data_IF_350605447178
#
_entry.id   IF_350605447178
#
_cell.length_a   1.000
_cell.length_b   1.000
_cell.length_c   1.000
_cell.angle_alpha   90.00
_cell.angle_beta   90.00
_cell.angle_gamma   90.00
#
_symmetry.space_group_name_H-M   'P 1'
#
loop_
_entity.id
_entity.type
_entity.pdbx_description
1 polymer ?
#
# COMPACT_ATOMS: atom_id res chain seq x y z
N UNK A 1 82.58 31.92 4.14
CA UNK A 1 82.29 33.24 4.51
C UNK A 1 80.96 34.27 3.85
N UNK A 2 80.83 35.15 4.50
CA UNK A 2 80.49 35.30 6.32
C UNK A 2 78.80 35.29 6.10
N UNK A 3 78.13 34.63 6.93
CA UNK A 3 77.54 35.23 8.54
C UNK A 3 76.93 36.58 8.78
N UNK A 4 75.97 36.54 9.31
CA UNK A 4 75.22 37.60 9.82
C UNK A 4 73.78 37.66 9.73
N UNK A 5 72.55 38.16 10.60
CA UNK A 5 72.65 38.22 12.28
C UNK A 5 71.50 38.14 12.33
N UNK A 6 71.10 37.30 13.71
CA UNK A 6 69.69 37.47 14.42
C UNK A 6 69.21 38.52 14.69
N UNK A 7 67.83 38.71 14.66
CA UNK A 7 66.95 40.25 15.51
C UNK A 7 66.03 38.96 15.85
N UNK A 8 66.26 39.14 17.37
CA UNK A 8 65.36 38.92 18.36
C UNK A 8 63.90 39.76 18.47
N UNK A 9 62.80 39.70 18.38
CA UNK A 9 61.79 40.47 18.69
C UNK A 9 60.45 40.08 19.59
N UNK A 10 61.05 40.36 21.01
CA UNK A 10 60.03 40.08 21.73
C UNK A 10 58.67 40.82 21.97
N UNK A 11 57.69 40.16 21.97
CA UNK A 11 56.21 41.15 21.79
C UNK A 11 55.70 40.12 23.30
N UNK A 12 55.10 41.11 24.33
CA UNK A 12 54.20 40.45 25.67
C UNK A 12 52.83 39.77 24.75
N UNK A 13 52.57 38.83 25.73
CA UNK A 13 51.60 38.07 25.34
C UNK A 13 50.53 38.64 26.40
N UNK A 14 49.06 39.55 25.89
CA UNK A 14 48.14 39.37 27.14
C UNK A 14 47.51 38.61 26.73
N UNK A 15 47.22 37.72 27.98
CA UNK A 15 46.16 36.98 28.36
C UNK A 15 45.02 36.95 28.28
N UNK A 16 43.91 36.74 27.53
CA UNK A 16 42.03 37.24 27.67
C UNK A 16 41.64 35.45 27.94
N UNK A 17 41.17 35.14 28.96
CA UNK A 17 40.86 34.42 29.13
C UNK A 17 39.22 33.92 28.87
N UNK A 18 38.33 33.56 27.29
CA UNK A 18 37.40 33.49 27.29
C UNK A 18 37.18 31.80 27.50
N UNK A 19 36.14 31.79 28.24
CA UNK A 19 35.17 31.17 28.98
C UNK A 19 34.71 29.87 27.61
N UNK A 20 35.20 28.83 27.11
CA UNK A 20 34.68 28.33 26.42
C UNK A 20 33.21 27.06 27.45
N UNK A 21 32.38 27.67 26.84
CA UNK A 21 30.84 26.61 27.21
C UNK A 21 31.22 25.38 26.45
N UNK A 22 31.08 24.80 26.30
CA UNK A 22 31.36 23.12 25.91
C UNK A 22 30.17 22.76 25.94
N UNK A 23 29.61 23.05 24.80
CA UNK A 23 28.02 22.19 24.28
C UNK A 23 28.36 20.61 23.94
N UNK A 24 27.25 19.92 24.08
CA UNK A 24 27.56 18.90 23.63
C UNK A 24 27.70 18.67 21.66
N UNK A 25 28.97 18.29 21.14
CA UNK A 25 28.69 18.24 19.92
C UNK A 25 28.11 16.88 19.33
N UNK A 26 27.39 17.54 18.97
CA UNK A 26 26.06 16.41 18.06
C UNK A 26 26.80 15.90 17.06
N UNK A 27 27.78 14.93 17.27
CA UNK A 27 28.22 14.32 15.75
C UNK A 27 27.36 13.96 14.70
N UNK A 28 27.42 15.20 13.61
CA UNK A 28 26.75 15.25 12.53
C UNK A 28 27.63 14.23 11.68
N UNK A 29 27.05 12.92 11.71
CA UNK A 29 27.86 11.84 10.66
C UNK A 29 26.43 12.09 9.62
N UNK A 30 27.45 12.96 8.59
CA UNK A 30 27.22 13.01 7.62
C UNK A 30 27.70 11.91 6.72
N UNK A 31 26.53 10.83 6.54
CA UNK A 31 27.07 9.59 5.61
C UNK A 31 27.02 9.99 4.16
N UNK A 32 28.44 9.88 3.81
CA UNK A 32 28.16 10.34 2.46
C UNK A 32 26.85 9.63 1.34
N UNK A 33 26.34 11.00 1.28
CA UNK A 33 25.62 10.43 0.31
C UNK A 33 26.18 10.90 -1.16
N UNK A 34 25.98 10.02 -1.65
CA UNK A 34 26.23 9.72 -3.15
C UNK A 34 25.24 10.71 -4.00
N UNK A 35 25.91 12.01 -4.06
CA UNK A 35 25.16 13.46 -4.61
C UNK A 35 24.42 12.70 -6.30
N UNK A 36 25.28 12.06 -6.56
CA UNK A 36 24.45 11.32 -8.14
C UNK A 36 23.22 10.46 -8.33
N UNK A 37 22.81 9.98 -6.52
CA UNK A 37 21.29 9.32 -6.94
C UNK A 37 20.37 10.26 -7.05
N UNK A 38 19.66 9.77 -8.04
CA UNK A 38 17.93 10.06 -8.33
C UNK A 38 17.72 11.12 -7.01
N UNK A 39 16.67 11.74 -7.36
CA UNK A 39 15.74 13.15 -6.01
C UNK A 39 14.91 13.02 -6.45
N UNK A 40 13.92 13.21 -5.32
CA UNK A 40 12.66 13.78 -6.21
C UNK A 40 12.78 15.37 -6.41
N UNK A 41 12.61 15.57 -7.48
CA UNK A 41 12.57 17.14 -8.05
C UNK A 41 11.82 18.54 -8.08
N UNK A 42 11.07 18.04 -7.20
CA UNK A 42 9.74 18.88 -6.89
C UNK A 42 8.86 18.49 -5.49
N UNK A 43 7.67 19.50 -5.27
CA UNK A 43 6.76 19.29 -4.08
C UNK A 43 6.25 18.16 -4.32
N UNK A 44 6.12 17.02 -2.91
CA UNK A 44 5.48 15.76 -2.77
C UNK A 44 4.25 15.74 -2.47
N UNK A 45 3.69 15.17 -2.53
CA UNK A 45 2.18 14.92 -2.19
C UNK A 45 2.28 15.15 -0.69
N UNK A 46 1.01 15.44 0.39
CA UNK A 46 1.30 15.48 1.53
C UNK A 46 -0.30 14.75 2.11
N UNK A 47 -0.89 13.90 1.16
CA UNK A 47 -1.76 12.73 1.68
C UNK A 47 -1.62 12.22 2.83
N UNK A 48 -1.90 11.54 3.62
CA UNK A 48 -1.66 11.11 4.71
C UNK A 48 -0.77 11.83 5.98
N UNK A 49 -0.35 13.11 5.44
CA UNK A 49 0.35 13.99 6.12
C UNK A 49 1.42 15.05 6.00
N UNK A 50 1.29 16.14 6.70
CA UNK A 50 2.86 16.89 6.10
C UNK A 50 4.54 16.26 5.87
N UNK A 51 4.85 15.18 6.74
CA UNK A 51 5.78 14.79 6.87
C UNK A 51 6.16 13.74 6.04
N UNK A 52 4.70 13.24 5.27
CA UNK A 52 4.81 12.37 4.02
C UNK A 52 5.35 13.02 2.68
N UNK A 53 5.31 14.06 2.57
CA UNK A 53 5.40 14.93 1.76
C UNK A 53 6.73 15.59 1.71
N UNK A 54 7.93 15.18 2.85
CA UNK A 54 9.40 15.83 2.54
C UNK A 54 10.26 14.72 1.88
N UNK A 55 10.95 15.32 1.54
CA UNK A 55 12.11 14.77 0.64
C UNK A 55 13.09 14.04 1.84
N UNK A 56 13.54 13.14 1.59
CA UNK A 56 14.10 12.41 2.78
C UNK A 56 13.55 11.45 3.34
N UNK A 57 14.33 10.77 4.50
CA UNK A 57 14.27 9.88 5.46
C UNK A 57 13.17 10.19 6.78
N UNK A 58 11.77 10.05 6.98
CA UNK A 58 10.52 10.61 8.11
C UNK A 58 10.67 9.54 8.97
N UNK A 59 11.18 9.85 10.67
CA UNK A 59 11.11 8.88 11.60
C UNK A 59 11.00 9.39 12.88
N UNK A 60 10.00 9.45 13.63
CA UNK A 60 10.12 9.92 14.89
C UNK A 60 10.64 9.17 16.05
N UNK A 61 11.75 8.29 16.70
CA UNK A 61 12.13 7.73 17.52
C UNK A 61 11.68 8.48 19.04
N UNK A 62 10.83 7.67 20.13
CA UNK A 62 10.69 7.86 20.74
C UNK A 62 11.22 6.71 22.03
N UNK A 63 11.14 7.07 23.21
CA UNK A 63 12.49 6.60 24.11
C UNK A 63 12.17 5.05 23.99
N UNK A 64 13.31 4.41 24.12
CA UNK A 64 13.61 2.93 24.12
C UNK A 64 13.33 2.52 22.37
N UNK A 65 13.11 3.24 21.37
CA UNK A 65 12.68 2.81 19.98
C UNK A 65 14.07 2.39 19.32
N UNK A 66 14.32 1.17 18.24
CA UNK A 66 15.09 0.92 17.51
C UNK A 66 15.59 1.64 16.92
N UNK A 67 16.76 2.09 16.47
CA UNK A 67 17.53 2.91 15.50
C UNK A 67 17.06 2.25 14.00
N UNK A 68 16.59 2.48 12.67
CA UNK A 68 16.42 1.79 11.71
C UNK A 68 17.56 1.72 11.20
N UNK A 69 16.94 0.85 10.22
CA UNK A 69 18.30 -0.43 9.58
C UNK A 69 19.44 0.26 8.87
N UNK A 70 20.39 0.12 8.78
CA UNK A 70 21.05 0.89 8.23
C UNK A 70 21.17 0.06 6.66
N UNK A 71 21.66 0.96 5.36
CA UNK A 71 22.13 0.81 4.26
C UNK A 71 20.57 0.44 3.76
N UNK A 72 19.95 1.02 3.85
CA UNK A 72 18.65 0.81 2.80
C UNK A 72 18.58 1.63 1.81
N UNK A 73 18.56 1.18 0.93
CA UNK A 73 19.10 2.02 -0.42
C UNK A 73 17.76 2.26 -1.12
N UNK A 74 16.83 1.84 -0.86
CA UNK A 74 15.11 1.99 -1.46
C UNK A 74 15.12 3.39 -1.76
N UNK A 75 14.67 4.20 -2.66
CA UNK A 75 14.44 5.09 -3.23
C UNK A 75 13.17 5.99 -2.83
N UNK A 76 12.20 5.07 -2.33
CA UNK A 76 11.21 5.46 -1.92
C UNK A 76 10.62 4.08 -0.90
N UNK A 77 10.46 4.28 -0.08
CA UNK A 77 10.17 2.96 1.36
C UNK A 77 8.88 3.94 2.26
N UNK A 78 8.13 2.73 2.76
CA UNK A 78 6.97 3.34 3.78
C UNK A 78 6.79 1.80 4.29
N UNK A 79 6.46 2.31 6.01
CA UNK A 79 6.16 1.45 6.79
C UNK A 79 5.08 1.47 7.81
N UNK A 80 4.06 0.74 8.16
CA UNK A 80 3.13 1.28 8.40
C UNK A 80 2.09 0.01 9.01
N UNK A 81 1.42 0.42 10.04
CA UNK A 81 0.31 -0.64 10.61
C UNK A 81 -0.82 -0.44 9.58
N UNK A 82 -0.84 -1.71 9.70
CA UNK A 82 -2.36 -2.20 8.48
C UNK A 82 -3.46 -1.75 8.64
N UNK A 83 -3.85 -2.43 9.92
CA UNK A 83 -5.26 -2.02 11.19
C UNK A 83 -5.27 -0.75 11.37
N UNK A 84 -4.26 -0.02 12.10
CA UNK A 84 -4.83 1.85 12.59
C UNK A 84 -4.35 2.22 11.71
N UNK A 85 -3.55 2.52 10.21
CA UNK A 85 -3.35 2.74 9.09
C UNK A 85 -1.94 3.50 9.60
N UNK A 86 -1.59 3.67 10.65
CA UNK A 86 -0.24 4.52 11.41
C UNK A 86 0.94 4.46 10.40
N UNK A 87 1.50 5.34 10.14
CA UNK A 87 3.40 5.35 9.16
C UNK A 87 4.21 5.89 10.51
N UNK A 88 5.24 4.28 10.37
CA UNK A 88 5.92 4.16 11.61
C UNK A 88 7.32 4.79 11.00
N UNK A 89 7.49 4.98 9.66
CA UNK A 89 8.57 5.54 9.01
C UNK A 89 8.17 5.56 7.34
N UNK A 90 9.18 6.33 7.43
CA UNK A 90 9.15 6.49 5.40
C UNK A 90 10.33 6.96 4.94
N UNK A 91 10.28 6.75 3.68
CA UNK A 91 11.26 7.75 3.14
C UNK A 91 11.14 7.83 1.14
N UNK A 92 10.81 9.82 1.16
CA UNK A 92 10.10 9.94 -0.49
C UNK A 92 8.98 9.59 -0.44
N UNK A 93 7.75 8.86 0.65
CA UNK A 93 6.57 8.47 0.38
C UNK A 93 6.01 8.42 -0.80
N UNK A 94 5.95 9.81 -0.98
CA UNK A 94 5.04 10.25 -2.58
C UNK A 94 6.16 10.48 -3.61
N UNK A 95 6.77 9.65 -3.77
CA UNK A 95 7.98 10.08 -5.29
C UNK A 95 7.72 9.24 -6.17
N UNK A 96 6.78 10.12 -7.25
CA UNK A 96 6.68 9.01 -8.34
C UNK A 96 7.36 8.06 -9.08
N UNK A 97 7.07 6.94 -9.30
CA UNK A 97 8.31 6.04 -9.90
C UNK A 97 7.34 5.09 -10.49
N UNK A 98 8.12 3.98 -11.36
CA UNK A 98 7.49 3.03 -11.92
C UNK A 98 7.06 2.31 -11.26
N UNK A 99 5.76 1.81 -11.07
CA UNK A 99 5.47 0.61 -9.98
C UNK A 99 5.98 -0.43 -10.55
N UNK A 100 6.19 -1.14 -11.56
CA UNK A 100 6.16 -2.48 -12.21
C UNK A 100 5.08 -3.24 -11.91
N UNK A 101 5.25 -4.67 -11.55
CA UNK A 101 4.53 -5.22 -11.44
C UNK A 101 3.43 -5.16 -9.98
N UNK A 102 3.86 -4.10 -9.08
CA UNK A 102 2.79 -4.10 -7.74
C UNK A 102 1.74 -3.13 -8.25
N UNK A 103 1.14 -2.96 -9.14
CA UNK A 103 0.65 -2.23 -9.87
C UNK A 103 -0.63 -3.30 -9.66
N UNK A 104 -0.32 -4.45 -10.02
CA UNK A 104 -0.96 -5.19 -9.65
C UNK A 104 -2.17 -5.87 -8.54
N UNK A 105 -1.49 -5.24 -7.74
CA UNK A 105 -2.40 -5.20 -6.35
C UNK A 105 -3.51 -3.78 -6.66
N UNK A 106 -3.31 -2.83 -7.16
CA UNK A 106 -4.90 -2.26 -7.93
C UNK A 106 -5.55 -2.75 -8.40
N UNK A 107 -5.02 -3.41 -9.77
CA UNK A 107 -5.88 -4.19 -10.28
C UNK A 107 -6.57 -5.52 -9.82
N UNK A 108 -6.11 -6.06 -9.10
CA UNK A 108 -6.68 -7.32 -8.74
C UNK A 108 -8.14 -6.21 -7.54
N UNK A 109 -7.68 -5.38 -6.76
CA UNK A 109 -8.43 -4.81 -6.02
C UNK A 109 -9.89 -4.07 -6.66
N UNK A 110 -9.45 -3.64 -8.09
CA UNK A 110 -10.85 -3.30 -9.04
C UNK A 110 -11.31 -4.05 -9.46
N UNK A 111 -11.01 -5.64 -9.77
CA UNK A 111 -11.19 -6.26 -10.81
C UNK A 111 -11.75 -7.55 -10.17
N UNK A 112 -11.24 -8.18 -8.86
CA UNK A 112 -11.52 -8.88 -8.52
C UNK A 112 -13.00 -9.67 -7.96
N UNK A 113 -13.75 -8.36 -7.13
CA UNK A 113 -15.01 -8.32 -6.77
C UNK A 113 -16.17 -8.04 -7.55
N UNK A 114 -15.88 -8.07 -9.12
CA UNK A 114 -16.85 -7.99 -10.50
C UNK A 114 -16.72 -9.63 -10.97
N UNK A 115 -15.61 -10.36 -11.06
CA UNK A 115 -15.47 -11.42 -11.80
C UNK A 115 -15.70 -12.62 -10.56
N UNK A 116 -16.96 -12.68 -10.27
CA UNK A 116 -17.43 -14.03 -9.89
C UNK A 116 -18.53 -14.82 -9.86
N UNK A 117 -18.66 -15.54 -9.62
CA UNK A 117 -17.87 -16.37 -9.24
C UNK A 117 -16.68 -16.99 -9.61
N UNK A 118 -15.51 -17.36 -8.57
CA UNK A 118 -14.45 -17.95 -9.20
C UNK A 118 -14.39 -18.85 -9.86
N UNK A 119 -14.97 -19.90 -9.92
CA UNK A 119 -15.49 -21.00 -10.75
C UNK A 119 -16.23 -20.39 -12.07
N UNK A 120 -15.82 -19.58 -12.43
CA UNK A 120 -16.55 -18.96 -13.86
C UNK A 120 -15.45 -19.36 -14.57
N UNK A 121 -15.89 -19.87 -16.17
CA UNK A 121 -14.63 -20.12 -17.02
C UNK A 121 -14.72 -19.20 -17.70
N UNK A 122 -13.59 -19.09 -18.61
CA UNK A 122 -13.45 -18.53 -19.97
C UNK A 122 -12.44 -18.95 -21.09
N UNK A 123 -13.02 -19.29 -22.40
CA UNK A 123 -12.42 -20.01 -22.95
C UNK A 123 -11.55 -18.53 -23.71
N UNK A 124 -10.21 -19.21 -23.76
CA UNK A 124 -9.04 -17.87 -24.37
C UNK A 124 -8.84 -16.98 -25.72
N UNK A 125 -9.00 -16.59 -26.26
CA UNK A 125 -8.84 -15.94 -27.40
C UNK A 125 -7.53 -15.55 -27.96
N UNK A 126 -7.20 -15.42 -29.33
CA UNK A 126 -6.34 -14.41 -29.47
C UNK A 126 -6.32 -13.09 -29.31
N UNK A 127 -7.44 -12.50 -29.15
CA UNK A 127 -7.57 -11.37 -28.69
C UNK A 127 -7.18 -11.03 -27.53
N UNK A 128 -7.63 -11.81 -26.42
CA UNK A 128 -7.46 -11.83 -24.99
C UNK A 128 -5.76 -11.84 -24.42
N UNK A 129 -5.11 -11.97 -25.63
CA UNK A 129 -3.68 -11.73 -25.57
C UNK A 129 -2.94 -11.13 -25.87
N UNK A 130 -4.03 -10.05 -26.98
CA UNK A 130 -3.07 -8.95 -27.77
C UNK A 130 -2.95 -8.23 -26.86
N UNK A 131 -1.70 -7.54 -27.28
CA UNK A 131 -0.99 -6.45 -26.38
C UNK A 131 -0.31 -6.81 -25.28
N UNK A 132 -0.04 -7.84 -24.80
CA UNK A 132 0.68 -8.28 -23.61
C UNK A 132 2.40 -8.05 -24.29
N UNK A 133 2.69 -7.22 -23.59
CA UNK A 133 4.15 -6.52 -23.88
C UNK A 133 5.45 -7.77 -23.56
N UNK A 134 6.33 -7.71 -24.80
CA UNK A 134 7.47 -8.32 -25.26
C UNK A 134 8.52 -8.39 -23.91
N UNK A 135 8.27 -9.56 -23.37
CA UNK A 135 9.29 -9.75 -22.76
C UNK A 135 8.86 -10.19 -20.95
N UNK A 136 7.31 -9.44 -21.17
CA UNK A 136 6.52 -9.52 -19.84
C UNK A 136 6.56 -11.09 -19.15
N UNK A 137 6.23 -11.31 -17.55
CA UNK A 137 6.47 -12.14 -16.99
C UNK A 137 4.62 -13.21 -17.68
N UNK A 138 4.68 -14.23 -17.67
CA UNK A 138 3.77 -15.01 -18.21
C UNK A 138 3.41 -15.73 -16.96
N UNK A 139 2.20 -16.21 -17.18
CA UNK A 139 1.89 -17.67 -16.57
C UNK A 139 1.98 -18.88 -17.31
N UNK A 140 1.57 -18.86 -18.71
CA UNK A 140 1.68 -19.57 -19.34
C UNK A 140 0.13 -19.74 -20.55
N UNK A 141 -0.39 -19.00 -20.37
CA UNK A 141 -1.68 -19.00 -21.05
C UNK A 141 -2.02 -19.51 -22.55
N UNK A 142 -2.70 -20.44 -22.87
CA UNK A 142 -2.84 -20.95 -23.85
C UNK A 142 -4.08 -20.76 -24.53
N UNK A 143 -3.91 -20.07 -25.97
CA UNK A 143 -4.97 -19.84 -26.87
C UNK A 143 -5.78 -21.00 -27.15
N UNK A 144 -7.33 -20.75 -27.05
CA UNK A 144 -8.08 -22.10 -27.10
C UNK A 144 -8.40 -22.91 -26.19
N UNK A 145 -7.85 -22.55 -25.19
CA UNK A 145 -8.01 -23.09 -23.58
C UNK A 145 -8.50 -22.67 -22.95
N UNK A 146 -9.60 -23.37 -22.08
CA UNK A 146 -10.48 -22.77 -20.93
C UNK A 146 -9.41 -22.84 -19.57
N UNK A 147 -9.81 -21.46 -18.74
CA UNK A 147 -9.06 -21.41 -17.62
C UNK A 147 -10.63 -20.62 -16.60
N UNK A 148 -10.64 -21.30 -15.39
CA UNK A 148 -11.35 -20.23 -14.11
C UNK A 148 -10.70 -18.90 -14.00
N UNK A 149 -12.00 -18.59 -13.29
CA UNK A 149 -11.10 -17.22 -12.38
C UNK A 149 -10.22 -17.54 -11.67
N UNK A 150 -10.83 -18.54 -10.84
CA UNK A 150 -9.67 -18.82 -9.96
C UNK A 150 -8.23 -19.31 -10.38
N UNK A 151 -8.05 -19.89 -11.54
CA UNK A 151 -6.18 -20.38 -12.10
C UNK A 151 -6.06 -18.93 -12.50
N UNK A 152 -6.58 -18.26 -13.07
CA UNK A 152 -6.75 -16.62 -14.03
C UNK A 152 -5.60 -15.85 -12.76
N UNK A 153 -6.92 -15.85 -11.70
CA UNK A 153 -6.07 -15.11 -10.52
C UNK A 153 -4.42 -15.53 -9.91
N UNK A 154 -4.56 -16.79 -9.58
CA UNK A 154 -3.54 -17.49 -9.28
C UNK A 154 -2.02 -17.14 -10.15
N UNK A 155 -2.26 -17.21 -10.96
CA UNK A 155 -1.32 -16.88 -12.73
C UNK A 155 -0.53 -15.32 -12.31
N UNK A 156 -1.57 -14.37 -11.85
CA UNK A 156 -1.87 -12.97 -11.82
C UNK A 156 -0.47 -13.00 -10.77
N UNK A 157 -0.92 -13.43 -9.52
CA UNK A 157 -0.06 -13.62 -8.24
C UNK A 157 1.19 -14.18 -8.11
N UNK A 158 0.83 -15.68 -8.31
CA UNK A 158 2.03 -16.60 -8.32
C UNK A 158 3.43 -16.41 -9.23
N UNK A 159 2.73 -16.05 -10.38
CA UNK A 159 3.54 -15.76 -11.98
C UNK A 159 4.07 -14.24 -12.00
N UNK A 160 3.31 -13.88 -11.28
CA UNK A 160 3.06 -11.90 -12.36
C UNK A 160 2.73 -12.30 -13.51
N UNK A 161 1.35 -13.09 -13.83
CA UNK A 161 1.46 -12.96 -15.38
C UNK A 161 0.55 -12.04 -16.00
N UNK A 162 1.48 -11.09 -16.96
CA UNK A 162 0.48 -10.45 -17.61
C UNK A 162 -0.25 -11.12 -18.95
N UNK A 163 -0.07 -12.35 -18.89
CA UNK A 163 -1.25 -13.08 -19.52
C UNK A 163 -2.30 -13.11 -19.11
N UNK A 164 -2.75 -13.63 -17.77
CA UNK A 164 -3.58 -13.54 -17.09
C UNK A 164 -4.26 -12.47 -16.78
N UNK A 165 -3.76 -11.41 -16.70
CA UNK A 165 -4.11 -9.96 -16.21
C UNK A 165 -4.84 -9.69 -17.33
N UNK A 166 -4.65 -9.46 -18.73
CA UNK A 166 -5.00 -9.47 -20.03
C UNK A 166 -6.12 -10.14 -20.08
N UNK A 167 -6.13 -11.68 -20.08
CA UNK A 167 -7.92 -12.40 -19.87
C UNK A 167 -8.92 -12.06 -19.37
N UNK A 168 -8.17 -11.37 -17.72
CA UNK A 168 -8.70 -11.05 -16.68
C UNK A 168 -9.84 -9.52 -17.37
N UNK A 169 -8.89 -8.95 -18.04
CA UNK A 169 -8.93 -7.41 -18.31
C UNK A 169 -10.03 -7.59 -19.63
N UNK A 170 -9.83 -8.93 -20.38
CA UNK A 170 -11.03 -9.34 -21.39
C UNK A 170 -12.27 -9.21 -20.77
N UNK A 171 -12.35 -10.41 -20.06
CA UNK A 171 -13.46 -10.44 -18.90
C UNK A 171 -14.43 -9.35 -17.97
N UNK A 172 -13.38 -8.31 -17.94
CA UNK A 172 -14.18 -7.12 -17.70
C UNK A 172 -14.25 -6.18 -18.73
N UNK A 173 -14.50 -6.20 -19.85
CA UNK A 173 -14.81 -5.42 -20.67
C UNK A 173 -13.93 -4.51 -21.61
N UNK A 174 -12.50 -5.63 -21.34
CA UNK A 174 -11.37 -4.78 -22.10
C UNK A 174 -10.14 -3.99 -21.51
N UNK A 175 -8.93 -3.71 -22.09
CA UNK A 175 -8.20 -3.03 -21.45
C UNK A 175 -8.08 -1.72 -20.98
N UNK A 176 -8.97 -0.77 -21.84
CA UNK A 176 -9.49 0.97 -21.89
C UNK A 176 -10.02 0.72 -20.58
N UNK A 177 -11.49 -0.26 -20.75
CA UNK A 177 -12.25 -0.21 -19.57
C UNK A 177 -11.63 -0.66 -17.85
N UNK A 178 -10.99 -1.40 -18.11
CA UNK A 178 -10.13 -1.73 -16.82
C UNK A 178 -8.96 -0.85 -16.70
N UNK A 179 -8.21 -0.37 -17.37
CA UNK A 179 -7.35 1.16 -17.13
C UNK A 179 -8.27 2.00 -16.87
N UNK A 180 -9.93 2.47 -16.84
CA UNK A 180 -9.98 3.36 -16.84
C UNK A 180 -11.06 3.32 -15.50
N UNK A 181 -10.89 2.41 -15.04
CA UNK A 181 -11.59 1.56 -14.28
C UNK A 181 -10.67 2.05 -12.52
N UNK A 182 -9.49 1.22 -12.94
CA UNK A 182 -7.87 1.19 -11.94
C UNK A 182 -8.42 2.77 -11.76
N UNK A 183 -7.64 3.87 -12.33
CA UNK A 183 -7.74 5.10 -11.91
C UNK A 183 -8.60 5.51 -11.46
N UNK A 184 -9.86 5.58 -11.58
CA UNK A 184 -11.22 5.59 -10.89
C UNK A 184 -10.73 5.09 -9.35
N UNK A 185 -10.79 4.25 -9.25
CA UNK A 185 -10.45 2.90 -8.05
C UNK A 185 -9.19 4.01 -7.31
N UNK A 186 -8.13 4.35 -7.62
CA UNK A 186 -7.11 4.91 -7.05
C UNK A 186 -7.38 6.53 -6.86
N UNK A 187 -7.81 6.76 -7.63
CA UNK A 187 -8.72 7.96 -7.13
C UNK A 187 -9.68 7.91 -5.68
N UNK A 188 -10.68 6.81 -5.69
CA UNK A 188 -11.02 6.78 -4.31
C UNK A 188 -10.85 6.21 -2.99
N UNK A 189 -9.43 5.45 -3.61
CA UNK A 189 -8.59 5.23 -2.71
C UNK A 189 -7.61 6.71 -2.09
N UNK A 190 -7.61 7.79 -2.67
CA UNK A 190 -7.37 8.69 -2.53
C UNK A 190 -5.40 8.34 -2.82
N UNK A 191 -5.32 7.50 -3.80
CA UNK A 191 -4.06 7.14 -4.60
C UNK A 191 -3.80 7.77 -6.12
N UNK A 192 -3.49 9.55 -5.23
CA UNK A 192 -3.02 10.60 -6.26
C UNK A 192 -1.83 10.92 -6.41
N UNK A 193 -1.23 9.66 -6.61
CA UNK A 193 0.51 10.22 -7.29
C UNK A 193 -0.06 8.84 -8.51
N UNK A 194 -0.51 8.05 -8.38
CA UNK A 194 -0.73 7.26 -9.19
C UNK A 194 -1.33 7.06 -10.86
N UNK A 195 -1.04 6.83 -11.43
CA UNK A 195 -1.30 6.89 -13.18
C UNK A 195 -1.31 5.94 -13.88
N UNK A 196 -2.47 5.15 -14.41
CA UNK A 196 -2.33 4.00 -14.99
C UNK A 196 -2.39 4.41 -16.26
N UNK A 197 -2.04 3.00 -16.75
CA UNK A 197 -1.39 3.27 -18.09
C UNK A 197 -1.32 1.55 -18.83
N UNK A 198 -1.45 0.85 -18.09
CA UNK A 198 -1.55 -0.46 -18.22
C UNK A 198 -2.20 -1.28 -16.74
N UNK A 199 -2.77 -1.92 -17.14
CA UNK A 199 -3.57 -2.53 -16.28
C UNK A 199 -2.51 -3.48 -15.31
N UNK A 200 -1.01 -4.30 -16.16
CA UNK A 200 -0.03 -5.14 -15.63
C UNK A 200 1.28 -4.44 -14.86
N UNK A 201 0.92 -3.35 -15.24
CA UNK A 201 2.58 -2.83 -14.31
C UNK A 201 3.59 -2.50 -15.37
N UNK A 202 3.31 -2.63 -16.91
CA UNK A 202 4.37 -2.42 -18.02
C UNK A 202 5.12 -1.37 -17.97
N UNK A 203 6.45 -1.29 -18.54
CA UNK A 203 6.99 -0.32 -18.52
C UNK A 203 6.51 0.98 -19.92
N UNK A 204 5.70 1.98 -19.38
CA UNK A 204 4.40 2.49 -20.09
C UNK A 204 5.07 4.21 -19.91
N UNK A 205 5.02 4.71 -20.66
CA UNK A 205 5.48 6.33 -20.57
C UNK A 205 4.45 7.04 -19.36
N UNK A 206 4.65 7.49 -18.41
CA UNK A 206 3.88 8.29 -17.62
C UNK A 206 3.44 7.40 -16.83
N UNK A 207 3.39 6.07 -17.04
CA UNK A 207 2.88 5.08 -15.90
C UNK A 207 4.13 5.09 -14.70
N UNK A 208 3.17 5.57 -13.07
CA UNK A 208 3.82 5.76 -11.89
C UNK A 208 3.10 5.39 -11.22
N UNK A 209 3.53 5.67 -9.80
CA UNK A 209 2.92 4.97 -8.75
C UNK A 209 4.05 5.57 -7.56
N UNK A 210 3.47 5.62 -6.27
CA UNK A 210 4.27 5.46 -5.30
C UNK A 210 4.29 4.75 -3.76
N UNK A 211 5.09 5.00 -3.10
CA UNK A 211 5.15 3.30 -2.06
C UNK A 211 3.66 3.69 -1.14
N UNK A 212 3.61 5.09 -0.82
CA UNK A 212 2.45 5.45 -0.17
C UNK A 212 1.13 5.13 -0.91
N UNK A 213 0.90 5.06 -2.18
CA UNK A 213 -0.03 4.65 -3.16
C UNK A 213 -0.07 2.91 -3.21
N UNK A 214 0.64 2.62 -3.35
CA UNK A 214 0.89 1.12 -3.38
C UNK A 214 0.83 0.28 -2.26
N UNK A 215 1.10 1.19 -1.01
CA UNK A 215 0.74 0.52 0.47
C UNK A 215 -1.00 1.19 0.76
N UNK A 216 -1.91 1.89 -0.13
CA UNK A 216 -3.34 1.72 0.33
C UNK A 216 -3.62 0.55 -1.04
N UNK A 217 -3.26 0.34 -1.53
CA UNK A 217 -4.09 -0.79 -2.84
C UNK A 217 -3.71 -1.95 -2.34
N UNK A 218 -2.29 -2.28 -1.38
CA UNK A 218 -1.98 -3.74 -0.70
C UNK A 218 -3.14 -3.70 0.55
N UNK A 219 -3.53 -2.41 1.35
CA UNK A 219 -4.18 -1.99 2.86
C UNK A 219 -6.01 -2.38 2.22
N UNK A 220 -6.28 -1.88 1.17
CA UNK A 220 -7.25 -2.04 0.87
C UNK A 220 -7.88 -3.08 -0.14
N UNK A 221 -6.78 -4.07 -0.60
CA UNK A 221 -6.87 -5.60 -1.16
C UNK A 221 -6.74 -6.57 -0.55
N UNK A 222 -6.15 -6.74 0.88
CA UNK A 222 -6.15 -7.23 2.54
C UNK A 222 -8.00 -7.01 2.69
N UNK A 223 -8.45 -6.27 2.60
CA UNK A 223 -9.71 -6.59 3.08
C UNK A 223 -10.62 -7.39 2.26
N UNK A 224 -10.23 -7.90 1.51
CA UNK A 224 -10.99 -8.91 0.34
C UNK A 224 -10.45 -10.65 1.10
N UNK A 225 -11.18 -11.35 1.17
CA UNK A 225 -10.68 -12.91 1.45
C UNK A 225 -9.64 -13.60 0.45
N UNK A 226 -10.27 -13.23 -1.07
CA UNK A 226 -10.04 -13.85 -2.01
C UNK A 226 -8.48 -13.66 -2.27
N UNK A 227 -8.26 -11.95 -2.30
CA UNK A 227 -6.88 -11.60 -2.51
C UNK A 227 -5.77 -11.74 -1.65
N UNK A 228 -6.45 -12.24 -0.31
CA UNK A 228 -5.79 -12.85 1.29
C UNK A 228 -4.84 -14.23 0.31
N UNK A 229 -5.71 -14.93 -0.01
CA UNK A 229 -5.80 -16.57 -0.41
C UNK A 229 -4.68 -16.10 -1.77
N UNK A 230 -4.80 -15.85 -2.59
CA UNK A 230 -4.23 -15.65 -3.50
C UNK A 230 -2.97 -14.79 -3.40
N UNK A 231 -2.56 -13.69 -2.44
CA UNK A 231 -1.38 -13.00 -2.61
C UNK A 231 -0.38 -14.19 -1.49
N UNK A 232 -1.19 -14.85 -0.41
CA UNK A 232 -0.53 -16.35 0.38
C UNK A 232 -0.03 -16.95 -0.15
N UNK A 233 -0.32 -17.43 -1.28
CA UNK A 233 -0.22 -18.69 -1.55
C UNK A 233 1.08 -19.08 -2.34
N UNK A 234 2.08 -20.01 -1.39
CA UNK A 234 3.31 -20.28 -2.29
C UNK A 234 3.10 -20.85 -3.45
N UNK A 235 2.81 -21.79 -3.70
CA UNK A 235 2.65 -22.86 -4.94
C UNK A 235 1.29 -23.24 -5.00
N UNK A 236 0.77 -23.03 -6.45
CA UNK A 236 -0.71 -24.24 -6.70
C UNK A 236 -0.39 -25.07 -8.38
N UNK A 237 -1.29 -25.79 -8.41
CA UNK A 237 -1.42 -26.38 -9.95
C UNK A 237 -1.93 -25.50 -10.71
N UNK A 238 -1.68 -25.78 -11.72
CA UNK A 238 -2.18 -24.59 -12.95
C UNK A 238 -2.68 -25.30 -14.42
N UNK A 239 -3.47 -25.08 -14.54
CA UNK A 239 -4.25 -26.23 -16.00
C UNK A 239 -3.17 -25.55 -16.92
N UNK A 240 -2.53 -27.17 -17.69
CA UNK A 240 -1.74 -27.05 -19.67
C UNK A 240 -2.94 -26.61 -20.04
N UNK A 241 -1.85 -27.03 -21.17
CA UNK A 241 -2.08 -27.19 -22.88
C UNK A 241 -3.33 -28.62 -22.91
N UNK A 242 -4.48 -28.61 -23.37
CA UNK A 242 -5.22 -29.69 -23.40
C UNK A 242 -4.64 -30.61 -24.86
N UNK A 243 -3.91 -31.83 -25.11
CA UNK A 243 -3.48 -32.95 -25.67
C UNK A 243 -4.77 -33.14 -26.39
N UNK A 244 -5.29 -33.73 -27.68
CA UNK A 244 -6.07 -34.20 -28.06
C UNK A 244 -6.25 -35.86 -27.84
N UNK A 245 -7.28 -36.22 -27.14
CA UNK A 245 -7.36 -37.94 -26.47
C UNK A 245 -6.41 -38.13 -24.90
N UNK A 246 -6.32 -37.03 -24.29
CA UNK A 246 -5.87 -37.21 -23.35
C UNK A 246 -6.14 -36.54 -22.72
N UNK A 247 -6.10 -36.95 -21.15
CA UNK A 247 -6.62 -35.59 -19.77
C UNK A 247 -5.85 -34.39 -19.80
N UNK A 248 -6.71 -33.61 -19.60
CA UNK A 248 -5.63 -32.09 -19.30
C UNK A 248 -4.28 -32.08 -17.91
N UNK A 249 -3.31 -32.12 -18.33
CA UNK A 249 -2.45 -31.69 -17.91
C UNK A 249 -2.57 -30.44 -16.66
N UNK A 250 -1.41 -30.55 -15.24
CA UNK A 250 -1.13 -29.56 -14.67
C UNK A 250 0.38 -29.60 -14.55
N UNK A 251 0.68 -28.31 -14.25
CA UNK A 251 1.78 -28.04 -13.57
C UNK A 251 1.78 -27.50 -12.28
N UNK A 252 3.16 -27.27 -11.71
CA UNK A 252 3.07 -26.86 -10.30
C UNK A 252 3.82 -24.78 -11.02
N UNK A 253 2.90 -24.42 -10.51
CA UNK A 253 3.58 -22.40 -10.28
C UNK A 253 3.95 -21.97 -8.53
N UNK A 254 4.89 -21.35 -8.84
CA UNK A 254 5.11 -21.07 -7.44
C UNK A 254 5.41 -19.55 -7.46
N UNK A 255 5.03 -18.92 -6.20
CA UNK A 255 4.85 -17.54 -6.19
C UNK A 255 6.35 -16.98 -6.42
N UNK A 256 6.64 -15.98 -6.63
CA UNK A 256 7.65 -15.39 -6.88
C UNK A 256 8.13 -14.28 -5.62
N UNK A 257 7.46 -13.99 -5.21
CA UNK A 257 7.49 -13.66 -3.62
C UNK A 257 8.49 -14.38 -2.73
N UNK A 258 9.82 -13.83 -2.84
CA UNK A 258 11.01 -14.35 -1.79
C UNK A 258 10.81 -14.73 -0.47
N UNK A 259 10.14 -13.66 -0.50
CA UNK A 259 10.38 -13.35 1.62
C UNK A 259 8.96 -14.70 1.70
N UNK A 260 7.79 -15.07 0.73
CA UNK A 260 7.35 -16.79 0.72
C UNK A 260 7.86 -17.58 0.44
N UNK A 261 8.67 -17.71 -0.65
CA UNK A 261 9.24 -18.88 -1.10
C UNK A 261 10.53 -19.52 -0.94
N UNK A 262 11.34 -18.34 -0.46
CA UNK A 262 12.78 -18.49 0.18
C UNK A 262 13.64 -18.08 -1.62
N UNK A 263 14.82 -18.17 -1.61
CA UNK A 263 15.73 -18.00 -2.23
C UNK A 263 16.99 -18.08 -1.92
N UNK A 264 18.23 -18.03 -2.56
CA UNK A 264 19.84 -17.85 -2.57
C UNK A 264 19.62 -16.85 -1.81
N UNK A 265 20.49 -16.77 -0.32
CA UNK A 265 20.54 -15.26 0.25
C UNK A 265 19.41 -15.00 0.81
N UNK A 266 18.19 -15.30 0.53
CA UNK A 266 16.57 -14.68 1.44
C UNK A 266 16.22 -16.10 2.01
N UNK A 267 15.67 -16.09 2.81
CA UNK A 267 15.18 -17.23 4.00
C UNK A 267 13.62 -16.77 3.72
N UNK A 268 12.56 -17.56 3.85
CA UNK A 268 11.00 -17.84 4.29
C UNK A 268 11.26 -16.37 5.19
N UNK A 269 10.16 -15.46 5.02
CA UNK A 269 9.90 -14.66 6.58
C UNK A 269 8.96 -14.99 7.29
N UNK A 270 9.35 -15.31 8.33
CA UNK A 270 8.34 -15.35 9.50
C UNK A 270 6.70 -14.45 9.77
N UNK A 271 6.13 -15.08 9.52
CA UNK A 271 4.58 -14.53 9.22
C UNK A 271 4.23 -13.75 7.85
N UNK A 272 5.24 -13.44 7.02
CA UNK A 272 4.86 -12.69 5.63
C UNK A 272 3.22 -13.85 5.31
N UNK A 273 3.00 -12.68 4.80
CA UNK A 273 1.07 -13.11 3.98
C UNK A 273 1.14 -12.38 2.98
N UNK A 274 2.18 -11.79 2.06
CA UNK A 274 1.97 -11.42 0.88
C UNK A 274 2.82 -9.86 0.77
N UNK A 275 2.89 -9.38 -0.51
CA UNK A 275 1.42 -9.15 -1.08
C UNK A 275 2.10 -9.03 -2.84
N UNK A 276 2.90 -8.57 -2.82
CA UNK A 276 3.06 -8.51 -4.52
C UNK A 276 5.14 -8.16 -4.71
N UNK A 277 5.81 -8.72 -5.93
CA UNK A 277 7.06 -7.86 -6.47
C UNK A 277 6.91 -7.76 -7.78
N UNK A 278 7.81 -7.04 -8.11
CA UNK A 278 7.79 -6.45 -9.63
C UNK A 278 9.03 -6.26 -10.17
N UNK A 279 9.23 -6.01 -11.04
CA UNK A 279 10.66 -5.96 -11.82
C UNK A 279 10.46 -5.50 -13.33
N UNK A 280 10.99 -4.29 -13.69
CA UNK A 280 10.98 -3.75 -15.07
C UNK A 280 11.95 -3.12 -15.42
N UNK A 281 12.88 -3.05 -16.04
CA UNK A 281 13.89 -1.82 -16.62
C UNK A 281 13.89 -0.53 -15.77
N UNK A 282 12.89 -0.25 -15.97
CA UNK A 282 12.32 1.52 -15.45
C UNK A 282 12.05 1.13 -14.38
N UNK A 283 11.45 0.40 -13.81
CA UNK A 283 10.88 0.32 -12.21
C UNK A 283 12.20 -0.33 -11.69
N UNK A 284 13.21 -1.14 -12.10
CA UNK A 284 14.01 -1.92 -10.90
C UNK A 284 13.27 -3.00 -10.29
N UNK A 285 13.51 -3.65 -8.83
CA UNK A 285 12.95 -3.87 -7.77
C UNK A 285 11.94 -3.06 -7.31
N UNK A 286 10.61 -3.65 -7.12
CA UNK A 286 9.86 -2.82 -6.59
C UNK A 286 9.02 -4.06 -5.76
N UNK A 287 8.67 -4.32 -3.97
CA UNK A 287 7.84 -5.06 -3.38
C UNK A 287 6.94 -4.03 -2.47
N UNK A 288 6.04 -4.99 -2.43
CA UNK A 288 5.01 -4.69 -1.09
C UNK A 288 5.01 -5.69 -0.42
N UNK A 289 4.86 -5.81 0.96
CA UNK A 289 4.82 -6.98 1.78
C UNK A 289 3.65 -6.62 2.73
N UNK A 290 3.15 -8.33 3.61
CA UNK A 290 2.15 -7.62 4.54
C UNK A 290 2.95 -9.42 5.27
N UNK A 291 3.28 -8.66 6.92
CA UNK A 291 3.38 -9.67 7.63
C UNK A 291 2.59 -9.51 9.25
N UNK A 292 2.33 -10.75 10.18
CA UNK A 292 2.06 -10.15 11.11
C UNK A 292 2.65 -11.56 12.21
N UNK A 293 2.92 -10.89 13.23
CA UNK A 293 3.37 -11.17 14.86
C UNK A 293 3.00 -10.82 15.84
N UNK A 294 2.77 -11.83 16.24
CA UNK A 294 2.02 -11.38 17.84
C UNK A 294 0.49 -10.24 17.90
N UNK A 295 -0.39 -10.73 16.71
CA UNK A 295 -1.73 -10.11 16.43
C UNK A 295 -1.11 -8.86 16.09
N UNK A 296 -0.39 -8.33 16.01
CA UNK A 296 0.27 -6.91 14.95
C UNK A 296 0.76 -7.29 13.84
N UNK A 297 -0.11 -6.18 12.70
CA UNK A 297 -0.10 -6.41 10.93
C UNK A 297 0.35 -5.79 10.76
N UNK A 298 1.60 -5.37 9.60
CA UNK A 298 2.59 -4.07 9.02
C UNK A 298 2.64 -4.47 7.69
N UNK A 299 1.91 -3.27 7.15
CA UNK A 299 2.87 -3.52 5.47
C UNK A 299 4.26 -2.35 5.48
N UNK A 300 4.63 -3.20 4.12
CA UNK A 300 5.89 -2.61 3.87
C UNK A 300 5.95 -2.53 2.38
N UNK A 301 6.39 -1.20 1.85
CA UNK A 301 6.58 -1.04 0.32
C UNK A 301 7.99 -0.30 0.26
N UNK A 302 8.58 -1.40 -0.87
CA UNK A 302 9.93 -0.57 -0.99
C UNK A 302 9.94 -0.56 -2.58
N UNK A 303 10.58 0.51 -3.13
CA UNK A 303 10.86 0.92 -4.45
C UNK A 303 12.39 0.84 -5.04
N UNK A 304 12.65 0.39 -6.09
CA UNK A 304 13.77 0.80 -6.74
C UNK A 304 15.04 0.57 -5.66
N UNK A 305 15.33 -0.17 -5.24
CA UNK A 305 16.88 0.49 -4.32
C UNK A 305 17.82 -0.13 -5.14
N UNK A 306 19.05 0.83 -4.84
CA UNK A 306 20.18 1.37 -5.68
C UNK A 306 21.24 0.25 -5.33
N UNK A 307 20.86 -0.35 -4.58
CA UNK A 307 21.78 -1.82 -4.06
C UNK A 307 22.23 -2.82 -4.89
N UNK A 308 23.39 -2.79 -5.60
CA UNK A 308 23.73 -4.41 -6.37
C UNK A 308 23.67 -5.52 -6.08
N UNK A 309 23.21 -5.51 -4.71
CA UNK A 309 22.92 -6.49 -4.06
C UNK A 309 21.85 -7.42 -4.10
N UNK A 310 22.01 -9.05 -4.55
CA UNK A 310 20.85 -9.87 -4.81
C UNK A 310 20.30 -9.60 -3.91
N UNK A 311 18.43 -9.28 -4.40
CA UNK A 311 17.07 -9.88 -3.78
C UNK A 311 17.49 -8.16 -2.45
N UNK A 312 18.05 -7.57 -2.94
CA UNK A 312 18.10 -6.13 -1.98
C UNK A 312 16.64 -5.61 -1.62
N UNK A 313 15.73 -5.31 -2.41
CA UNK A 313 14.28 -5.17 -2.43
C UNK A 313 13.65 -6.17 -1.18
N UNK A 314 13.83 -7.35 -1.21
CA UNK A 314 13.64 -8.30 0.01
C UNK A 314 14.28 -8.46 1.52
N UNK A 315 15.49 -8.25 1.23
CA UNK A 315 16.30 -8.06 1.99
C UNK A 315 16.03 -6.24 2.80
N UNK A 316 16.15 -5.37 2.39
CA UNK A 316 15.29 -4.31 3.07
C UNK A 316 14.22 -4.17 3.76
N UNK A 317 13.13 -4.87 2.73
CA UNK A 317 11.50 -4.96 2.98
C UNK A 317 11.31 -6.35 4.84
N UNK A 318 12.52 -6.83 4.52
CA UNK A 318 12.81 -7.74 5.74
C UNK A 318 13.01 -6.78 6.98
N UNK A 319 14.34 -6.06 6.55
CA UNK A 319 14.55 -5.38 7.77
C UNK A 319 13.73 -4.59 8.24
N UNK A 320 13.09 -3.67 7.00
CA UNK A 320 12.06 -2.72 7.88
C UNK A 320 10.82 -3.33 8.39
N UNK A 321 10.69 -4.36 7.79
CA UNK A 321 9.74 -5.05 9.10
C UNK A 321 9.59 -5.33 10.26
N UNK A 322 11.35 -5.93 10.23
CA UNK A 322 12.13 -6.38 11.77
C UNK A 322 12.07 -5.28 12.62
N UNK A 323 12.62 -4.30 12.14
CA UNK A 323 12.14 -2.37 12.72
C UNK A 323 11.19 -2.35 13.15
N UNK A 324 10.24 -2.71 12.24
CA UNK A 324 8.74 -2.00 12.31
C UNK A 324 7.85 -2.87 13.67
N UNK A 325 8.08 -3.86 13.93
CA UNK A 325 7.81 -5.03 15.14
C UNK A 325 8.15 -4.31 15.95
N UNK A 326 9.86 -3.91 15.86
CA UNK A 326 10.64 -3.71 17.16
C UNK A 326 10.35 -2.01 17.68
N UNK A 327 9.98 -1.27 16.59
CA UNK A 327 9.55 0.02 16.97
C UNK A 327 8.45 0.11 17.54
N UNK A 328 7.10 -0.45 17.13
CA UNK A 328 5.44 -0.56 17.21
C UNK A 328 5.40 -0.29 18.52
N UNK A 329 4.85 0.90 18.88
CA UNK A 329 4.84 1.43 20.16
C UNK A 329 5.50 2.26 20.77
N UNK A 330 6.77 2.83 19.97
CA UNK A 330 8.50 3.22 20.92
C UNK A 330 8.29 4.57 19.75
N UNK A 331 7.14 4.72 18.73
CA UNK A 331 7.64 5.44 17.75
C UNK A 331 6.23 6.76 17.47
N UNK A 332 6.52 7.62 17.64
CA UNK A 332 5.56 8.85 17.02
C UNK A 332 5.38 8.56 15.33
N UNK A 333 4.36 8.33 14.73
CA UNK A 333 3.49 8.42 13.51
C UNK A 333 3.94 9.33 12.85
N UNK A 334 4.64 9.50 11.63
CA UNK A 334 4.42 10.21 10.95
C UNK A 334 3.73 10.66 9.95
N UNK A 335 2.94 9.80 9.49
CA UNK A 335 1.71 10.19 8.87
C UNK A 335 0.78 8.93 9.12
N UNK A 336 -0.11 8.98 8.34
CA UNK A 336 -1.43 8.15 8.05
C UNK A 336 -1.82 7.45 6.87
N UNK A 337 -1.96 6.13 6.55
CA UNK A 337 -2.96 5.76 5.44
C UNK A 337 -3.79 6.28 5.17
N UNK A 338 -4.70 7.35 4.64
CA UNK A 338 -5.93 7.76 4.56
C UNK A 338 -6.97 6.69 4.51
N UNK A 339 -8.15 6.57 4.63
CA UNK A 339 -9.89 6.12 4.08
C UNK A 339 -9.93 5.93 3.05
N UNK A 340 -10.63 5.15 2.47
CA UNK A 340 -11.28 5.66 0.32
C UNK A 340 -11.94 6.64 1.16
N UNK A 341 -12.41 7.52 -0.03
CA UNK A 341 -13.07 8.60 0.11
C UNK A 341 -14.69 8.55 0.52
N UNK A 342 -15.14 7.14 0.28
CA UNK A 342 -16.33 6.81 0.63
C UNK A 342 -16.61 6.27 1.64
N UNK A 343 -15.42 5.98 3.11
CA UNK A 343 -15.47 5.96 4.09
C UNK A 343 -14.88 7.26 5.15
N UNK A 344 -14.88 7.89 4.37
CA UNK A 344 -14.80 9.51 5.27
C UNK A 344 -16.00 9.99 5.23
N UNK A 345 -16.46 10.20 7.03
CA UNK A 345 -17.47 11.00 7.46
C UNK A 345 -18.00 12.60 6.52
N UNK A 346 -18.64 12.74 6.12
CA UNK A 346 -19.08 14.00 5.07
C UNK A 346 -18.20 14.04 3.76
N UNK A 347 -18.21 13.34 3.33
CA UNK A 347 -18.08 13.37 1.96
C UNK A 347 -18.80 11.91 1.03
N UNK A 348 -19.13 11.41 1.67
CA UNK A 348 -20.07 10.08 1.04
C UNK A 348 -21.31 10.56 0.93
N UNK A 349 -21.98 10.69 -0.06
CA UNK A 349 -23.78 10.72 -0.83
C UNK A 349 -24.24 12.00 -0.28
N UNK A 350 -24.50 13.04 -1.34
CA UNK A 350 -25.42 13.41 -1.59
C UNK A 350 -25.93 12.48 -2.36
N UNK A 351 -26.98 11.46 -2.01
CA UNK A 351 -27.81 10.98 -3.18
C UNK A 351 -28.74 11.41 -3.11
N UNK A 352 -29.19 11.48 -4.49
CA UNK A 352 -30.03 12.21 -5.60
C UNK A 352 -31.53 11.99 -4.62
N UNK A 353 -31.68 11.15 -3.47
CA UNK A 353 -32.76 10.69 -2.46
C UNK A 353 -32.70 12.00 -1.58
N UNK A 354 -31.44 12.04 -1.42
CA UNK A 354 -31.67 13.33 -0.16
C UNK A 354 -31.75 14.64 -0.46
N UNK A 355 -31.36 14.88 -1.74
CA UNK A 355 -31.30 15.94 -2.64
C UNK A 355 -32.84 15.88 -2.51
N UNK A 356 -33.71 14.95 -2.97
CA UNK A 356 -35.34 15.11 -3.20
C UNK A 356 -36.13 15.18 -1.82
N UNK A 357 -35.26 14.58 -1.12
CA UNK A 357 -35.97 14.84 0.50
C UNK A 357 -35.64 16.44 0.99
N UNK A 358 -34.73 17.10 0.90
CA UNK A 358 -34.42 18.56 0.84
C UNK A 358 -35.35 19.44 0.31
N UNK A 359 -35.61 19.02 -1.12
CA UNK A 359 -36.61 19.86 -1.52
C UNK A 359 -37.92 19.23 -1.26
N UNK A 360 -38.38 18.40 -1.31
CA UNK A 360 -39.54 18.43 -0.61
C UNK A 360 -39.86 19.15 0.75
N UNK A 361 -38.63 19.04 1.82
CA UNK A 361 -39.09 19.64 3.02
C UNK A 361 -38.61 21.23 2.98
N UNK A 362 -37.68 21.67 2.07
CA UNK A 362 -38.01 23.09 1.38
C UNK A 362 -39.30 23.79 1.04
N UNK A 363 -40.15 22.62 0.32
CA UNK A 363 -41.36 23.31 -0.03
C UNK A 363 -42.13 23.52 0.64
N UNK A 364 -42.08 22.24 1.83
CA UNK A 364 -43.22 22.89 3.16
C UNK A 364 -43.03 23.30 4.35
N UNK A 365 -41.89 24.12 4.18
CA UNK A 365 -41.52 25.33 5.30
C UNK A 365 -42.11 26.56 4.80
N UNK A 366 -42.20 26.66 3.29
CA UNK A 366 -42.53 27.89 2.38
C UNK A 366 -44.10 27.83 2.57
N UNK A 367 -44.86 26.93 3.48
CA UNK A 367 -46.78 27.49 3.52
C UNK A 367 -46.59 28.03 4.88
N UNK A 368 -45.92 28.02 6.06
CA UNK A 368 -46.31 28.32 7.46
C UNK A 368 -45.63 29.10 7.93
N UNK A 369 -45.84 30.03 7.62
CA UNK A 369 -44.70 31.50 8.18
C UNK A 369 -46.20 32.51 8.09
N UNK A 370 -47.42 32.60 8.47
CA UNK A 370 -47.66 33.98 8.78
C UNK A 370 -48.70 33.31 10.35
N UNK A 371 -48.18 33.24 11.54
CA UNK A 371 -48.92 33.52 12.64
C UNK A 371 -48.14 33.66 14.03
N UNK A 372 -47.57 34.40 14.91
CA UNK A 372 -47.89 34.41 16.32
C UNK A 372 -46.86 33.79 17.26
N UNK A 373 -45.65 33.93 17.95
CA UNK A 373 -45.49 33.97 19.28
C UNK A 373 -44.96 33.45 20.04
N UNK A 374 -43.90 33.39 20.88
CA UNK A 374 -43.40 32.99 22.07
C UNK A 374 -43.31 31.29 21.90
N UNK A 375 -41.93 31.16 22.97
CA UNK A 375 -41.28 30.09 23.74
C UNK A 375 -42.13 28.78 23.26
N UNK A 376 -41.34 28.21 22.82
CA UNK A 376 -40.60 26.28 22.88
C UNK A 376 -39.83 25.91 22.23
N UNK A 377 -38.55 26.32 22.19
CA UNK A 377 -37.04 26.11 21.40
C UNK A 377 -36.42 25.25 22.26
N UNK A 378 -36.53 24.28 23.21
CA UNK A 378 -35.85 23.68 24.21
C UNK A 378 -36.37 21.83 24.23
N UNK A 379 -37.46 21.97 24.20
CA UNK A 379 -37.82 20.73 24.71
C UNK A 379 -37.60 19.82 23.17
N UNK A 380 -38.18 20.32 22.01
CA UNK A 380 -37.79 19.62 20.93
C UNK A 380 -36.11 19.00 20.29
N UNK A 381 -35.31 19.73 20.74
CA UNK A 381 -34.15 19.01 20.48
C UNK A 381 -33.38 18.00 21.56
N UNK A 382 -33.81 17.90 22.49
CA UNK A 382 -33.83 17.21 23.72
C UNK A 382 -34.43 15.92 22.80
N UNK A 383 -35.57 15.72 22.35
CA UNK A 383 -36.32 14.69 21.67
C UNK A 383 -35.52 13.40 20.54
N UNK A 384 -35.41 14.92 19.48
CA UNK A 384 -34.72 14.04 18.57
C UNK A 384 -33.36 13.21 18.58
N UNK A 385 -32.88 13.81 19.64
CA UNK A 385 -31.39 12.81 19.81
C UNK A 385 -31.37 12.03 20.88
N UNK A 386 -32.83 11.77 21.84
CA UNK A 386 -33.26 10.53 22.28
C UNK A 386 -33.71 9.75 21.30
N UNK A 387 -34.35 9.74 20.17
CA UNK A 387 -34.89 9.15 19.74
C UNK A 387 -33.90 8.75 18.93
N UNK A 388 -32.98 9.28 18.09
CA UNK A 388 -31.61 8.84 17.65
C UNK A 388 -31.14 7.37 17.86
N UNK A 389 -30.79 7.86 19.40
CA UNK A 389 -30.05 7.26 20.30
C UNK A 389 -30.49 5.71 20.26
N UNK A 390 -31.75 5.69 20.61
CA UNK A 390 -33.10 4.31 20.63
C UNK A 390 -32.68 3.74 19.51
N UNK A 391 -32.80 4.49 18.12
CA UNK A 391 -32.51 3.85 16.41
C UNK A 391 -31.51 3.19 16.66
N UNK A 392 -30.28 3.91 16.52
CA UNK A 392 -28.70 3.11 16.78
C UNK A 392 -28.73 2.10 17.87
N UNK A 393 -29.14 1.78 18.79
CA UNK A 393 -29.58 0.40 19.89
C UNK A 393 -29.94 0.08 19.25
N UNK A 394 -31.19 -0.07 18.49
CA UNK A 394 -32.03 -0.89 18.47
C UNK A 394 -31.50 -1.49 17.10
N UNK A 395 -30.92 -0.74 16.12
CA UNK A 395 -30.21 -1.10 15.15
C UNK A 395 -29.33 -2.12 14.78
N UNK A 396 -28.34 -1.63 16.09
CA UNK A 396 -27.37 -2.73 16.56
C UNK A 396 -27.57 -4.37 17.30
N UNK A 397 -28.90 -3.63 17.84
CA UNK A 397 -29.18 -5.29 18.66
C UNK A 397 -29.66 -5.84 17.65
N UNK A 398 -30.60 -5.54 16.85
CA UNK A 398 -31.05 -6.24 15.57
C UNK A 398 -29.85 -6.97 14.35
N UNK A 399 -28.73 -6.39 14.34
CA UNK A 399 -27.50 -6.95 13.65
C UNK A 399 -26.84 -7.85 14.20
N UNK A 400 -26.65 -7.35 15.70
CA UNK A 400 -25.92 -8.71 16.39
C UNK A 400 -26.75 -9.86 16.90
N UNK A 401 -28.28 -9.84 16.69
CA UNK A 401 -29.28 -11.10 17.01
C UNK A 401 -29.08 -11.93 15.28
N UNK A 402 -29.03 -10.98 14.75
CA UNK A 402 -29.27 -11.96 13.31
C UNK A 402 -27.78 -12.48 12.25
N UNK A 403 -27.07 -11.51 12.80
CA UNK A 403 -25.39 -12.73 12.76
C UNK A 403 -24.75 -12.69 14.21
N UNK A 404 -24.90 -13.42 14.88
CA UNK A 404 -24.01 -13.66 15.92
C UNK A 404 -22.84 -13.91 15.45
N UNK A 405 -21.66 -12.76 16.05
CA UNK A 405 -20.18 -12.88 16.35
C UNK A 405 -19.85 -14.48 17.08
N UNK A 406 -19.20 -15.15 16.19
CA UNK A 406 -18.16 -16.58 16.64
C UNK A 406 -17.76 -16.24 17.69
N UNK A 407 -17.87 -16.68 18.94
CA UNK A 407 -17.51 -16.82 19.54
C UNK A 407 -15.49 -17.90 19.81
N UNK A 408 -14.87 -16.76 19.80
CA UNK A 408 -13.46 -16.82 19.94
C UNK A 408 -13.69 -16.51 21.48
N UNK A 409 -13.34 -17.95 21.96
CA UNK A 409 -12.38 -18.34 23.44
C UNK A 409 -13.27 -18.78 24.22
N UNK A 410 -12.94 -20.12 24.39
CA UNK A 410 -13.07 -21.41 25.25
C UNK A 410 -12.26 -22.26 25.36
N UNK A 411 -10.82 -22.07 25.49
CA UNK A 411 -9.76 -23.76 25.64
C UNK A 411 -10.66 -23.96 27.49
N UNK A 412 -10.85 -25.25 27.08
CA UNK A 412 -11.03 -25.82 28.50
C UNK A 412 -9.86 -26.15 28.68
N UNK A 413 -9.44 -26.58 30.05
CA UNK A 413 -8.17 -26.92 30.53
C UNK A 413 -8.30 -29.07 30.23
N UNK A 414 -7.49 -29.50 29.88
CA UNK A 414 -7.08 -31.02 29.82
C UNK A 414 -6.80 -31.46 31.38
N UNK A 415 -7.54 -32.05 32.77
CA UNK A 415 -7.05 -33.17 33.22
C UNK A 415 -6.14 -34.06 32.86
#
# INVERSE_FOLDING_TARGET
MPALKKTVLTVISAALLSSLVVGPAFADDKAKTDDNQPRPTGPMSTVGGKRLGLIGTQVELGPGAPALPKHLTGRSWIVADAESGQVLASHNAHWRLPPASTLKMLFADTVLPKLQPRTMTHLVTPEDLAGVGEGSSLVGIKENETYTVHDLWLGVFLRSGNDAVHVLSSMYGGVPTTVAAMQKHAEELQALDTHVVSPDGYDFPKQVSSAYDLTLFARSGLQKADFREYCSTATAEFPGEQKKGKKRESFQIQNTNRLITGDIGVDPYKGIAGVKNGYTTHAGNTFTGVAERNGRVLLVTVMNPSSEESHAVYKEAASLLDWGFSASGKVTPVGDLVPPLSATPGKGSESADAEAARKKVAAKAGTVAANGGSHAGIGIALSIVGGLLVLLAGGVFLINRRWPLPDLVRRRPRA
#
